data_IF_840902788258
#
_entry.id   IF_840902788258
#
_cell.length_a   1.000
_cell.length_b   1.000
_cell.length_c   1.000
_cell.angle_alpha   90.00
_cell.angle_beta   90.00
_cell.angle_gamma   90.00
#
_symmetry.space_group_name_H-M   'P 1'
#
loop_
_entity.id
_entity.type
_entity.pdbx_description
1 polymer ?
#
# COMPACT_ATOMS: atom_id res chain seq x y z
N UNK A 1 15.48 0.80 -7.80
CA UNK A 1 16.70 0.87 -8.76
C UNK A 1 17.67 0.08 -8.64
N UNK A 2 18.85 0.97 -8.13
CA UNK A 2 20.04 0.83 -7.70
C UNK A 2 20.61 -0.73 -6.73
N UNK A 3 20.05 -1.21 -6.18
CA UNK A 3 20.02 -2.19 -5.39
C UNK A 3 19.53 -3.58 -5.99
N UNK A 4 18.18 -3.64 -6.75
CA UNK A 4 17.60 -4.53 -7.22
C UNK A 4 17.11 -4.26 -8.57
N UNK A 5 17.48 -3.32 -8.91
CA UNK A 5 16.63 -3.26 -10.49
C UNK A 5 15.32 -3.35 -10.88
N UNK A 6 14.56 -3.19 -10.15
CA UNK A 6 13.21 -3.63 -9.71
C UNK A 6 12.34 -1.83 -10.16
N UNK A 7 10.54 -2.36 -10.66
CA UNK A 7 9.73 -1.17 -11.30
C UNK A 7 9.19 -0.77 -10.39
N UNK A 8 9.74 -0.74 -8.73
CA UNK A 8 8.83 -0.69 -7.51
C UNK A 8 9.49 0.65 -7.14
N UNK A 9 8.81 1.35 -6.79
CA UNK A 9 8.40 2.91 -5.88
C UNK A 9 8.13 2.52 -4.49
N UNK A 10 9.47 3.31 -3.67
CA UNK A 10 8.93 3.66 -2.58
C UNK A 10 8.56 4.91 -2.05
N UNK A 11 7.64 4.66 -0.94
CA UNK A 11 6.71 6.45 -0.73
C UNK A 11 6.52 5.66 1.05
N UNK A 12 6.13 6.72 1.78
CA UNK A 12 5.45 6.26 2.71
C UNK A 12 3.95 5.86 3.12
N UNK A 13 4.10 4.63 3.74
CA UNK A 13 2.60 3.44 3.62
C UNK A 13 1.83 4.45 3.92
N UNK A 14 0.72 4.54 3.13
CA UNK A 14 -0.91 5.29 3.85
C UNK A 14 -1.33 4.73 5.32
N UNK A 15 -1.26 3.38 5.51
CA UNK A 15 -1.29 2.19 6.36
C UNK A 15 -0.65 2.83 8.02
N UNK A 16 0.55 2.99 7.99
CA UNK A 16 1.56 3.27 8.55
C UNK A 16 1.77 4.75 8.53
N UNK A 17 1.20 5.77 8.03
CA UNK A 17 1.36 7.10 8.14
C UNK A 17 0.02 7.19 9.37
N UNK A 18 -1.04 6.56 9.12
CA UNK A 18 -2.31 6.51 9.69
C UNK A 18 -1.84 5.85 11.49
N UNK A 19 -1.68 4.78 11.61
CA UNK A 19 -0.73 4.07 12.51
C UNK A 19 0.19 5.38 13.74
N UNK A 20 0.79 5.96 12.39
CA UNK A 20 2.15 6.72 13.26
C UNK A 20 1.24 8.30 13.66
N UNK A 21 0.37 8.92 12.65
CA UNK A 21 -0.39 10.16 13.62
C UNK A 21 -1.97 10.03 14.17
N UNK A 22 -2.38 8.80 14.04
CA UNK A 22 -3.57 8.21 15.17
C UNK A 22 -3.51 7.53 15.96
N UNK A 23 -2.39 6.61 15.71
CA UNK A 23 -2.42 5.64 16.85
C UNK A 23 -1.63 6.23 17.94
N UNK A 24 -0.19 6.27 17.25
CA UNK A 24 0.91 6.38 18.25
C UNK A 24 0.79 8.41 18.93
N UNK A 25 0.37 9.25 18.14
CA UNK A 25 0.48 10.58 18.46
C UNK A 25 -0.55 10.90 19.09
N UNK A 26 -2.29 10.80 18.33
CA UNK A 26 -3.29 11.00 18.68
C UNK A 26 -3.71 10.27 19.97
N UNK A 27 -3.98 9.21 19.72
CA UNK A 27 -4.81 7.76 20.97
C UNK A 27 -3.03 7.55 22.07
N UNK A 28 -1.81 7.24 21.81
CA UNK A 28 -1.37 7.27 23.03
C UNK A 28 -0.52 8.32 23.54
N UNK A 29 -0.57 9.56 22.53
CA UNK A 29 -0.49 10.79 23.19
C UNK A 29 1.17 10.95 23.04
N UNK A 30 2.26 10.02 22.53
CA UNK A 30 3.26 10.30 22.27
C UNK A 30 3.55 11.53 21.22
N UNK A 31 4.75 12.21 21.15
CA UNK A 31 4.89 13.28 20.50
C UNK A 31 5.40 12.40 19.03
N UNK A 32 5.43 13.18 18.09
CA UNK A 32 5.69 12.94 16.49
C UNK A 32 7.38 12.52 17.03
N UNK A 33 7.98 12.91 17.26
CA UNK A 33 9.56 13.39 17.90
C UNK A 33 9.67 11.76 17.94
N UNK A 34 9.18 11.10 19.21
CA UNK A 34 9.41 9.64 19.53
C UNK A 34 8.89 8.88 18.48
N UNK A 35 7.72 9.08 18.02
CA UNK A 35 7.26 8.06 16.48
C UNK A 35 8.47 8.02 15.43
N UNK A 36 9.15 8.99 15.10
CA UNK A 36 10.15 9.81 14.26
C UNK A 36 11.27 8.29 14.93
N UNK A 37 11.63 8.82 15.97
CA UNK A 37 12.64 7.51 16.82
C UNK A 37 12.54 6.32 16.99
N UNK A 38 10.83 5.89 16.75
CA UNK A 38 10.97 4.63 16.74
C UNK A 38 11.00 3.98 15.28
N UNK A 39 10.73 5.02 14.26
CA UNK A 39 10.73 4.54 12.63
C UNK A 39 12.13 4.56 12.53
N UNK A 40 12.56 5.29 12.82
CA UNK A 40 14.62 5.13 12.67
C UNK A 40 15.36 3.45 13.55
N UNK A 41 14.89 3.69 14.43
CA UNK A 41 14.72 1.95 14.93
C UNK A 41 14.46 0.94 14.18
N UNK A 42 13.43 1.21 13.85
CA UNK A 42 12.76 -0.12 12.91
C UNK A 42 13.44 -0.11 11.47
N UNK A 43 13.93 0.81 10.86
CA UNK A 43 14.61 0.26 9.94
C UNK A 43 15.71 -0.12 9.65
N UNK A 44 16.49 0.32 11.56
CA UNK A 44 18.08 -0.23 11.51
C UNK A 44 17.99 -1.31 11.62
N UNK A 45 16.67 -2.33 12.65
CA UNK A 45 16.81 -3.48 12.53
C UNK A 45 16.29 -4.23 11.52
N UNK A 46 15.94 -3.47 10.49
CA UNK A 46 15.10 -4.27 9.36
C UNK A 46 16.68 -4.14 8.18
N UNK A 47 17.79 -2.89 8.46
CA UNK A 47 18.79 -3.54 7.62
C UNK A 47 19.45 -4.72 8.05
N UNK A 48 19.95 -4.68 9.57
CA UNK A 48 20.03 -5.87 10.12
C UNK A 48 19.44 -7.15 9.60
N UNK A 49 18.30 -7.33 9.39
CA UNK A 49 17.34 -8.45 9.65
C UNK A 49 17.72 -9.14 7.80
N UNK A 50 17.43 -7.90 7.04
CA UNK A 50 18.16 -8.10 5.38
C UNK A 50 19.62 -8.41 5.18
N UNK A 51 20.41 -8.15 6.28
CA UNK A 51 21.48 -8.75 6.02
C UNK A 51 21.99 -10.10 6.39
N UNK A 52 21.11 -10.19 7.38
CA UNK A 52 21.22 -12.02 7.65
C UNK A 52 19.86 -12.80 7.21
N UNK A 53 19.41 -12.37 6.04
CA UNK A 53 18.19 -13.21 5.23
C UNK A 53 17.22 -12.96 6.15
N UNK A 54 16.91 -12.68 6.82
CA UNK A 54 15.19 -13.11 7.41
C UNK A 54 14.46 -13.04 6.89
N UNK A 55 14.12 -11.40 6.33
CA UNK A 55 13.12 -11.22 5.86
C UNK A 55 13.14 -12.02 4.28
N UNK A 56 13.78 -12.47 3.31
CA UNK A 56 13.96 -13.37 2.48
C UNK A 56 13.58 -14.60 2.70
N UNK A 57 13.70 -15.58 3.65
CA UNK A 57 13.40 -16.16 4.16
C UNK A 57 11.56 -16.69 4.53
N UNK A 58 11.26 -15.77 5.67
CA UNK A 58 10.07 -15.11 5.14
C UNK A 58 8.97 -14.74 4.05
N UNK A 59 9.69 -14.15 3.15
CA UNK A 59 9.19 -13.87 1.64
C UNK A 59 9.10 -15.37 1.20
N UNK A 60 10.11 -16.25 1.10
CA UNK A 60 10.00 -17.58 0.02
C UNK A 60 9.46 -18.77 1.17
N UNK A 61 8.62 -18.39 2.14
CA UNK A 61 8.58 -19.64 3.14
C UNK A 61 6.77 -19.45 2.59
N UNK A 62 5.85 -18.51 2.31
CA UNK A 62 4.86 -18.15 1.68
C UNK A 62 4.73 -18.55 0.43
N UNK A 63 3.37 -19.81 0.79
CA UNK A 63 3.29 -21.03 -0.40
C UNK A 63 2.56 -20.01 -2.08
N UNK A 64 3.39 -20.90 -2.95
CA UNK A 64 2.69 -20.02 -4.38
C UNK A 64 1.48 -19.72 -4.42
N UNK A 65 0.27 -20.31 -4.13
CA UNK A 65 -0.85 -20.17 -4.03
C UNK A 65 -1.92 -18.81 -3.32
N UNK A 66 -0.38 -18.77 -1.82
CA UNK A 66 -0.86 -17.81 -1.61
C UNK A 66 -0.62 -16.44 -2.07
N UNK A 67 0.51 -16.58 -2.60
CA UNK A 67 1.14 -15.53 -3.20
C UNK A 67 0.30 -14.89 -4.26
N UNK A 68 -0.34 -15.90 -5.28
CA UNK A 68 -1.36 -15.42 -6.14
C UNK A 68 -2.43 -14.76 -5.28
N UNK A 69 -2.81 -15.62 -4.08
CA UNK A 69 -4.26 -14.49 -3.33
C UNK A 69 -3.79 -13.53 -2.42
N UNK A 70 -2.53 -13.15 -2.42
CA UNK A 70 -2.02 -11.77 -2.16
C UNK A 70 -2.22 -10.92 -2.98
N UNK A 71 -1.70 -11.10 -4.49
CA UNK A 71 -2.09 -10.06 -5.87
C UNK A 71 -3.16 -9.64 -5.78
N UNK A 72 -4.33 -10.56 -5.56
CA UNK A 72 -5.68 -10.65 -6.04
C UNK A 72 -6.09 -9.79 -4.61
N UNK A 73 -6.02 -9.97 -3.45
CA UNK A 73 -6.55 -9.21 -2.43
C UNK A 73 -6.09 -8.00 -2.30
N UNK A 74 -4.81 -7.57 -2.62
CA UNK A 74 -3.96 -6.06 -3.06
C UNK A 74 -5.14 -5.46 -3.94
N UNK A 75 -5.28 -6.15 -5.01
CA UNK A 75 -6.09 -5.92 -6.11
C UNK A 75 -7.40 -4.93 -5.46
N UNK A 76 -8.20 -5.88 -4.79
CA UNK A 76 -9.52 -5.58 -4.53
C UNK A 76 -9.22 -4.68 -3.61
N UNK A 77 -8.04 -4.17 -2.68
CA UNK A 77 -7.84 -3.43 -1.62
C UNK A 77 -7.47 -2.23 -2.23
N UNK A 78 -6.69 -2.09 -3.15
CA UNK A 78 -6.39 -0.51 -3.53
C UNK A 78 -8.19 -0.14 -4.23
N UNK A 79 -8.29 -0.92 -4.79
CA UNK A 79 -10.26 -0.36 -5.48
C UNK A 79 -10.75 0.19 -4.54
N UNK A 80 -11.11 -0.74 -3.45
CA UNK A 80 -11.95 -0.50 -2.65
C UNK A 80 -11.61 1.01 -1.51
N UNK A 81 -9.94 1.03 -1.51
CA UNK A 81 -9.50 2.37 -1.35
C UNK A 81 -10.09 3.58 -2.08
N UNK A 82 -9.51 3.46 -3.50
CA UNK A 82 -10.22 4.14 -4.15
C UNK A 82 -11.19 4.46 -4.44
N UNK A 83 -12.29 3.62 -4.00
CA UNK A 83 -13.86 3.55 -3.89
C UNK A 83 -14.51 4.49 -2.77
N UNK A 84 -13.86 4.36 -1.65
CA UNK A 84 -13.84 5.25 -0.53
C UNK A 84 -13.84 6.38 -0.47
N UNK A 85 -12.14 7.01 -1.16
CA UNK A 85 -11.62 7.92 -1.33
C UNK A 85 -12.37 8.93 -2.00
N UNK A 86 -13.33 8.49 -3.13
CA UNK A 86 -14.05 9.35 -3.94
C UNK A 86 -15.79 9.33 -2.84
N UNK A 87 -16.03 8.90 -1.83
CA UNK A 87 -17.26 8.44 -1.57
C UNK A 87 -17.59 7.79 -2.35
N UNK A 88 -17.74 6.83 -3.12
CA UNK A 88 -18.78 5.53 -3.54
C UNK A 88 -19.09 4.82 -2.98
N UNK A 89 -18.25 4.68 -1.85
CA UNK A 89 -18.47 3.23 -0.33
C UNK A 89 -18.03 4.42 0.63
N UNK A 90 -19.11 4.58 1.70
CA UNK A 90 -19.27 4.73 2.47
C UNK A 90 -19.40 4.05 3.91
N UNK A 91 -18.36 5.16 5.12
CA UNK A 91 -18.73 4.41 6.48
C UNK A 91 -20.85 4.39 6.68
N UNK A 92 -20.84 3.36 7.16
CA UNK A 92 -22.78 2.96 7.90
C UNK A 92 -22.47 2.08 9.09
N UNK A 93 -23.16 2.72 10.15
CA UNK A 93 -22.83 2.27 11.82
C UNK A 93 -23.17 0.73 11.60
N UNK A 94 -24.94 0.57 10.93
CA UNK A 94 -25.75 -0.45 10.70
C UNK A 94 -24.67 -1.87 9.92
N UNK A 95 -24.09 -1.50 8.97
CA UNK A 95 -24.16 -2.59 7.73
C UNK A 95 -22.19 -2.50 7.10
N UNK A 96 -20.99 -1.68 8.67
CA UNK A 96 -20.13 -1.26 8.05
C UNK A 96 -19.95 -0.60 6.69
N UNK A 97 -20.12 -0.64 5.66
CA UNK A 97 -20.34 -0.07 4.66
C UNK A 97 -21.30 0.08 4.25
N UNK A 98 -22.23 1.08 3.20
CA UNK A 98 -22.39 1.49 2.26
C UNK A 98 -22.42 1.92 1.17
N UNK A 99 -23.24 1.95 0.28
CA UNK A 99 -23.08 3.14 -1.12
C UNK A 99 -23.26 4.40 -0.74
N UNK A 100 -22.47 5.59 -1.50
CA UNK A 100 -22.74 6.82 -1.31
C UNK A 100 -23.91 7.69 -1.93
N UNK A 101 -23.84 8.88 -2.05
CA UNK A 101 -24.69 9.58 -2.75
C UNK A 101 -24.03 9.66 -3.97
N UNK A 102 -24.58 9.01 -4.79
CA UNK A 102 -24.17 8.65 -6.49
C UNK A 102 -24.79 10.11 -7.35
N UNK A 103 -25.58 11.19 -6.57
CA UNK A 103 -25.78 12.30 -6.86
C UNK A 103 -24.77 13.42 -7.30
N UNK A 104 -23.96 13.28 -5.88
CA UNK A 104 -23.17 14.04 -5.91
C UNK A 104 -21.60 14.29 -6.85
N UNK A 105 -21.27 15.21 -6.79
CA UNK A 105 -20.26 15.13 -8.17
C UNK A 105 -19.03 14.66 -7.89
N UNK A 106 -18.31 14.47 -6.79
CA UNK A 106 -17.65 13.48 -6.99
C UNK A 106 -17.53 12.35 -6.91
N UNK A 107 -18.72 11.59 -6.16
CA UNK A 107 -19.09 10.36 -6.66
C UNK A 107 -19.37 10.05 -8.11
N UNK A 108 -20.36 10.94 -8.51
CA UNK A 108 -20.53 10.64 -10.18
C UNK A 108 -19.41 10.29 -10.99
N UNK A 109 -18.48 11.26 -10.86
CA UNK A 109 -16.76 11.82 -12.00
C UNK A 109 -16.18 10.41 -11.55
N UNK A 110 -16.19 9.99 -10.32
CA UNK A 110 -15.39 8.78 -10.05
C UNK A 110 -16.00 7.66 -10.57
N UNK A 111 -16.99 7.46 -10.73
CA UNK A 111 -17.75 6.37 -11.65
C UNK A 111 -17.24 6.72 -13.32
N UNK A 112 -17.93 8.17 -13.36
CA UNK A 112 -17.50 8.27 -14.68
C UNK A 112 -16.12 8.14 -15.45
N UNK A 113 -15.22 8.78 -14.52
CA UNK A 113 -13.87 8.57 -14.77
C UNK A 113 -13.15 7.24 -14.82
N UNK A 114 -13.81 6.33 -14.30
CA UNK A 114 -13.78 5.09 -14.18
C UNK A 114 -13.97 4.22 -15.44
N UNK A 115 -15.40 4.50 -15.91
CA UNK A 115 -15.48 4.24 -17.48
C UNK A 115 -14.74 4.37 -18.39
N UNK A 116 -14.30 6.01 -18.17
CA UNK A 116 -13.65 6.51 -19.37
C UNK A 116 -12.13 5.86 -19.20
N UNK A 117 -11.37 5.59 -18.14
CA UNK A 117 -10.23 5.16 -18.09
C UNK A 117 -9.97 4.01 -18.86
N UNK A 118 -11.28 2.61 -18.01
CA UNK A 118 -11.60 1.47 -18.53
C UNK A 118 -11.51 1.84 -20.48
N UNK A 119 -11.89 2.28 -21.07
CA UNK A 119 -12.24 2.66 -22.84
C UNK A 119 -10.93 3.33 -23.13
N UNK A 120 -10.28 3.95 -22.30
CA UNK A 120 -9.07 4.09 -22.68
C UNK A 120 -7.76 3.45 -22.75
N UNK A 121 -8.16 2.00 -21.78
CA UNK A 121 -7.09 0.74 -21.51
C UNK A 121 -7.66 0.25 -22.82
N UNK A 122 -8.79 -0.19 -22.98
CA UNK A 122 -9.22 -1.35 -24.21
C UNK A 122 -9.31 -0.77 -25.20
N UNK A 123 -8.84 0.41 -25.71
CA UNK A 123 -8.77 1.25 -26.76
C UNK A 123 -6.62 0.90 -26.48
N UNK A 124 -5.93 0.75 -25.67
CA UNK A 124 -4.59 0.66 -25.48
C UNK A 124 -4.21 1.84 -25.78
N UNK A 125 -4.56 2.87 -25.21
CA UNK A 125 -3.94 4.26 -25.22
C UNK A 125 -2.56 4.29 -23.98
N UNK A 126 -1.85 4.85 -24.36
CA UNK A 126 -0.57 4.38 -23.91
C UNK A 126 -0.63 6.06 -22.75
N UNK A 127 0.01 5.24 -21.73
CA UNK A 127 -0.44 5.96 -19.95
C UNK A 127 -2.20 6.15 -19.96
N UNK A 128 -2.98 5.18 -20.64
CA UNK A 128 -4.60 5.63 -20.09
C UNK A 128 -4.60 5.74 -18.66
N UNK A 129 -4.10 5.36 -17.46
CA UNK A 129 -4.33 5.54 -16.03
C UNK A 129 -3.75 7.39 -16.24
N UNK A 130 -3.38 7.99 -16.12
CA UNK A 130 -2.99 9.26 -16.10
C UNK A 130 -3.50 10.20 -16.86
N UNK A 131 -3.99 9.44 -18.40
CA UNK A 131 -4.84 10.11 -19.25
C UNK A 131 -6.55 10.70 -18.56
N UNK A 132 -6.72 9.65 -17.79
CA UNK A 132 -7.88 9.01 -16.99
C UNK A 132 -7.90 9.88 -15.88
N UNK A 133 -7.17 9.91 -15.20
CA UNK A 133 -7.12 11.00 -13.64
C UNK A 133 -7.11 12.58 -14.33
N UNK A 134 -6.62 12.72 -15.47
CA UNK A 134 -6.24 14.39 -16.02
C UNK A 134 -8.03 14.53 -16.52
N UNK A 135 -8.26 13.65 -17.23
CA UNK A 135 -9.72 14.17 -18.08
C UNK A 135 -10.83 13.74 -16.55
N UNK A 136 -10.50 13.07 -15.68
CA UNK A 136 -11.88 12.93 -14.22
C UNK A 136 -11.50 14.40 -13.92
N UNK A 137 -10.23 15.08 -13.42
CA UNK A 137 -9.72 16.46 -12.58
C UNK A 137 -10.36 17.21 -13.83
N UNK A 138 -10.46 17.23 -15.15
CA UNK A 138 -10.48 18.69 -16.17
C UNK A 138 -12.32 18.33 -16.18
N UNK A 139 -13.23 17.10 -16.01
CA UNK A 139 -14.30 17.32 -15.89
C UNK A 139 -14.85 17.93 -14.29
N UNK A 140 -14.12 17.95 -13.02
CA UNK A 140 -13.63 18.49 -12.07
C UNK A 140 -14.10 19.59 -11.69
N UNK A 141 -13.02 20.43 -12.95
CA UNK A 141 -12.81 21.89 -12.85
C UNK A 141 -13.88 22.29 -13.77
N UNK A 142 -14.32 21.73 -14.56
CA UNK A 142 -15.49 22.43 -15.56
C UNK A 142 -16.83 22.56 -14.63
N UNK A 143 -17.42 21.00 -13.92
CA UNK A 143 -18.32 21.22 -12.75
C UNK A 143 -17.74 22.27 -12.08
N UNK A 144 -17.01 22.46 -11.23
CA UNK A 144 -16.56 23.82 -10.46
C UNK A 144 -16.90 25.00 -11.48
N UNK A 145 -16.62 25.52 -12.39
CA UNK A 145 -16.64 26.76 -13.15
C UNK A 145 -18.52 26.94 -13.82
N UNK A 146 -19.00 25.38 -13.93
CA UNK A 146 -20.36 25.57 -13.84
C UNK A 146 -21.46 25.86 -12.62
N UNK A 147 -20.87 26.04 -11.90
CA UNK A 147 -21.51 26.58 -10.26
C UNK A 147 -22.40 25.27 -9.67
N UNK A 148 -21.99 23.42 -10.34
CA UNK A 148 -22.33 22.30 -9.40
C UNK A 148 -21.51 21.73 -8.94
N UNK A 149 -20.43 21.76 -8.56
CA UNK A 149 -19.03 21.60 -7.50
C UNK A 149 -18.91 23.13 -7.22
N UNK A 150 -19.81 22.80 -5.78
CA UNK A 150 -19.29 24.39 -4.41
C UNK A 150 -18.77 23.62 -3.53
N UNK A 151 -17.35 24.69 -3.58
CA UNK A 151 -16.41 24.72 -2.72
C UNK A 151 -16.60 25.62 -1.60
N UNK A 152 -16.49 24.48 -0.60
CA UNK A 152 -17.27 24.66 0.66
C UNK A 152 -15.17 24.09 1.52
N UNK A 153 -14.75 24.40 2.22
CA UNK A 153 -13.51 24.28 3.05
C UNK A 153 -13.61 24.25 4.26
N UNK A 154 -15.00 24.13 5.14
CA UNK A 154 -15.38 23.74 6.46
C UNK A 154 -16.07 22.48 6.42
N UNK A 155 -16.66 22.65 5.17
CA UNK A 155 -16.90 20.47 4.78
C UNK A 155 -15.76 19.86 4.40
N UNK A 156 -14.48 20.47 4.00
CA UNK A 156 -13.16 19.37 3.56
C UNK A 156 -13.80 19.60 2.29
N UNK A 157 -14.59 20.46 1.35
CA UNK A 157 -14.04 20.48 -0.41
C UNK A 157 -13.49 21.68 -0.58
N UNK A 158 -12.55 21.23 -0.95
CA UNK A 158 -11.81 22.42 -1.83
C UNK A 158 -11.54 22.05 -3.11
N UNK A 159 -11.68 23.66 -3.50
CA UNK A 159 -11.13 24.17 -5.05
C UNK A 159 -10.17 22.78 -6.60
N UNK A 160 -10.72 22.77 -6.81
CA UNK A 160 -9.92 22.34 -7.85
C UNK A 160 -8.98 22.94 -9.02
N UNK A 161 -9.19 23.77 -9.12
CA UNK A 161 -8.41 24.97 -9.75
C UNK A 161 -6.98 25.06 -8.71
N UNK A 162 -5.78 25.39 -9.87
CA UNK A 162 -4.27 25.46 -9.09
C UNK A 162 -4.64 26.63 -8.67
N UNK A 163 -4.06 27.28 -7.76
CA UNK A 163 -3.79 28.89 -7.12
C UNK A 163 -2.39 29.05 -8.32
N UNK A 164 -1.33 28.44 -8.50
CA UNK A 164 -0.66 28.66 -9.25
C UNK A 164 0.14 27.60 -9.91
N UNK A 165 1.16 27.73 -10.71
CA UNK A 165 1.86 26.37 -11.39
C UNK A 165 2.85 26.08 -10.73
N UNK A 166 3.96 27.06 -10.24
CA UNK A 166 5.48 26.20 -9.49
C UNK A 166 5.01 27.20 -8.38
N UNK A 167 5.77 26.49 -7.35
CA UNK A 167 6.30 27.04 -5.75
C UNK A 167 7.41 26.68 -5.81
N UNK A 168 8.40 26.94 -4.61
CA UNK A 168 9.46 26.43 -3.86
C UNK A 168 8.97 25.83 -3.58
N UNK A 169 9.77 24.28 -3.10
CA UNK A 169 9.48 23.55 -2.08
C UNK A 169 9.73 24.29 -0.58
N UNK A 170 8.51 23.92 0.02
CA UNK A 170 8.82 24.22 1.66
C UNK A 170 9.79 23.29 2.31
N UNK A 171 10.53 24.54 2.95
CA UNK A 171 11.80 23.82 4.08
C UNK A 171 11.33 22.57 4.86
N UNK A 172 11.89 21.70 4.87
CA UNK A 172 11.84 20.44 5.76
C UNK A 172 12.94 20.71 6.98
N UNK A 173 13.59 21.96 7.14
CA UNK A 173 14.30 22.06 8.30
C UNK A 173 13.67 21.72 9.93
N UNK A 174 12.52 22.01 9.69
CA UNK A 174 11.46 21.93 11.04
C UNK A 174 11.26 20.51 11.52
N UNK A 175 11.28 19.98 10.78
CA UNK A 175 11.18 18.01 10.87
C UNK A 175 12.55 17.39 10.53
N UNK A 176 12.85 17.76 9.67
CA UNK A 176 14.40 16.85 9.42
C UNK A 176 15.23 17.10 10.62
N UNK A 177 15.80 15.65 11.25
CA UNK A 177 16.91 15.08 11.89
C UNK A 177 15.76 15.52 13.60
N UNK A 178 14.96 15.81 13.51
CA UNK A 178 13.98 15.93 14.93
C UNK A 178 14.11 14.58 15.73
N UNK A 179 14.72 13.38 15.77
CA UNK A 179 14.21 12.36 16.59
C UNK A 179 14.69 12.41 18.17
N UNK A 180 13.44 11.98 19.27
CA UNK A 180 13.72 12.43 20.39
C UNK A 180 13.48 11.00 21.05
N UNK A 181 13.95 10.27 21.74
CA UNK A 181 14.18 9.32 22.76
C UNK A 181 13.59 9.79 24.10
N UNK A 182 13.23 10.78 24.49
CA UNK A 182 12.64 10.93 25.63
C UNK A 182 11.23 11.19 25.92
N UNK A 183 10.39 11.08 27.05
CA UNK A 183 9.27 11.32 27.02
C UNK A 183 8.36 9.78 26.89
N UNK A 184 8.76 8.92 26.83
CA UNK A 184 8.41 7.63 26.84
C UNK A 184 9.12 5.99 27.50
N UNK A 185 8.61 5.58 28.28
CA UNK A 185 8.77 4.44 28.88
C UNK A 185 9.85 3.12 27.94
N UNK A 186 10.65 2.77 28.43
CA UNK A 186 11.45 1.53 27.44
C UNK A 186 10.61 0.51 26.97
N UNK A 187 9.94 -0.02 27.25
CA UNK A 187 8.48 -1.01 27.28
C UNK A 187 7.72 -0.77 26.25
N UNK A 188 7.20 1.10 26.74
CA UNK A 188 6.29 1.20 25.76
C UNK A 188 7.18 1.50 24.27
N UNK A 189 7.81 2.22 24.16
CA UNK A 189 9.18 2.48 23.07
C UNK A 189 9.29 0.97 22.10
N UNK A 190 10.15 -0.05 22.65
CA UNK A 190 9.73 -1.17 22.25
C UNK A 190 8.89 -1.86 22.10
N UNK A 191 7.28 -1.70 22.45
CA UNK A 191 6.15 -2.30 21.78
C UNK A 191 5.28 -0.89 20.64
N UNK A 192 5.88 0.11 20.49
CA UNK A 192 5.82 0.65 19.27
C UNK A 192 6.76 0.36 18.21
N UNK A 193 7.97 0.38 18.54
CA UNK A 193 8.85 -0.41 17.73
C UNK A 193 8.64 -1.97 16.71
N UNK A 194 7.91 -2.69 17.69
CA UNK A 194 7.74 -4.04 17.20
C UNK A 194 6.59 -3.72 16.35
N UNK A 195 5.38 -2.93 16.61
CA UNK A 195 4.34 -2.85 16.26
C UNK A 195 4.90 -1.89 14.41
N UNK A 196 5.22 -0.88 14.39
CA UNK A 196 5.75 -0.57 13.67
C UNK A 196 6.73 -1.86 12.49
N UNK A 197 7.64 -2.42 13.16
CA UNK A 197 8.37 -3.36 12.54
C UNK A 197 7.50 -4.72 11.92
N UNK A 198 6.32 -5.33 12.60
CA UNK A 198 5.24 -5.88 12.27
C UNK A 198 4.70 -5.81 11.24
N UNK A 199 4.27 -4.31 11.19
CA UNK A 199 2.79 -3.87 10.28
C UNK A 199 4.11 -3.65 8.83
N UNK A 200 5.05 -3.04 8.64
CA UNK A 200 5.84 -3.01 7.25
C UNK A 200 6.27 -3.84 7.29
N UNK A 201 7.14 -4.79 7.72
CA UNK A 201 7.70 -5.73 7.30
C UNK A 201 6.76 -7.03 6.21
N UNK A 202 5.21 -6.98 7.19
CA UNK A 202 4.43 -7.64 6.17
C UNK A 202 3.82 -6.98 4.90
N UNK A 203 3.40 -5.55 5.08
CA UNK A 203 2.95 -4.62 3.95
C UNK A 203 3.85 -4.80 3.35
N UNK A 204 5.05 -4.76 3.29
CA UNK A 204 6.55 -4.79 2.13
C UNK A 204 6.47 -5.94 1.35
N UNK A 205 6.30 -7.17 2.08
CA UNK A 205 6.26 -8.32 1.89
C UNK A 205 5.53 -8.32 0.98
N UNK A 206 4.09 -8.27 1.25
CA UNK A 206 2.83 -8.32 0.81
C UNK A 206 2.87 -7.73 -0.35
N UNK A 207 3.02 -6.66 -0.60
CA UNK A 207 3.07 -5.75 -1.64
C UNK A 207 4.43 -6.08 -2.87
N UNK A 208 5.47 -7.03 -2.20
CA UNK A 208 6.46 -7.07 -3.11
C UNK A 208 5.71 -8.40 -3.87
N UNK A 209 5.14 -9.32 -3.24
CA UNK A 209 4.01 -10.55 -3.27
C UNK A 209 3.94 -10.15 -4.62
N UNK A 210 2.73 -9.34 -4.22
CA UNK A 210 1.57 -8.90 -5.40
C UNK A 210 1.77 -8.33 -6.60
N UNK A 211 2.96 -7.34 -6.33
CA UNK A 211 3.26 -6.68 -7.63
C UNK A 211 4.25 -7.78 -8.47
N UNK A 212 4.92 -8.22 -7.52
CA UNK A 212 5.86 -9.20 -8.68
C UNK A 212 4.93 -10.24 -9.62
N UNK A 213 4.32 -11.32 -8.63
CA UNK A 213 3.25 -11.76 -9.15
C UNK A 213 2.51 -11.33 -10.41
N UNK A 214 2.04 -10.14 -10.53
CA UNK A 214 1.31 -9.40 -11.61
C UNK A 214 2.55 -9.39 -12.70
N UNK A 215 3.81 -8.99 -12.45
CA UNK A 215 4.75 -8.71 -13.12
C UNK A 215 5.63 -9.56 -13.64
N UNK A 216 4.87 -11.03 -13.08
CA UNK A 216 5.78 -12.24 -13.60
C UNK A 216 6.99 -11.65 -13.57
N UNK A 217 7.70 -11.61 -12.30
CA UNK A 217 9.35 -11.64 -11.85
C UNK A 217 9.40 -12.47 -11.02
N UNK A 218 8.63 -13.26 -10.45
CA UNK A 218 8.96 -14.71 -9.50
C UNK A 218 9.11 -15.88 -10.65
N UNK A 219 10.09 -16.51 -10.32
CA UNK A 219 11.19 -18.22 -10.96
C UNK A 219 10.00 -19.19 -10.77
N UNK A 220 9.75 -19.85 -10.89
CA UNK A 220 9.50 -21.49 -11.07
C UNK A 220 9.34 -21.98 -9.76
N UNK A 221 9.98 -21.61 -8.79
CA UNK A 221 10.13 -21.97 -7.45
C UNK A 221 8.89 -21.12 -6.46
N UNK A 222 8.67 -19.78 -7.47
CA UNK A 222 7.89 -18.54 -6.51
C UNK A 222 8.55 -17.60 -5.51
N UNK A 223 10.10 -17.90 -5.95
CA UNK A 223 10.70 -16.87 -5.43
C UNK A 223 11.43 -15.46 -6.13
N UNK A 224 11.20 -14.55 -5.87
CA UNK A 224 11.71 -13.12 -6.45
C UNK A 224 13.37 -13.16 -6.65
N UNK A 225 14.04 -13.22 -7.98
CA UNK A 225 15.48 -13.02 -7.84
C UNK A 225 15.63 -11.64 -7.46
N UNK A 226 16.70 -11.32 -6.63
CA UNK A 226 17.48 -9.97 -5.96
C UNK A 226 16.97 -9.39 -4.84
N UNK A 227 15.75 -10.01 -4.26
CA UNK A 227 14.94 -10.06 -3.30
C UNK A 227 15.55 -8.78 -2.36
N UNK A 228 17.15 -9.33 -1.40
CA UNK A 228 17.89 -8.84 -0.77
C UNK A 228 17.96 -7.48 -0.83
N UNK A 229 18.38 -7.39 -2.18
CA UNK A 229 18.55 -6.04 -2.68
C UNK A 229 17.45 -4.63 -2.89
N UNK A 230 16.37 -5.28 -2.70
CA UNK A 230 14.94 -4.73 -2.54
C UNK A 230 14.37 -4.32 -1.48
N UNK A 231 14.59 -5.22 -0.24
CA UNK A 231 14.10 -5.79 0.96
C UNK A 231 15.13 -4.76 1.55
N UNK A 232 16.60 -4.39 1.22
CA UNK A 232 17.42 -3.89 1.79
C UNK A 232 17.41 -2.54 1.20
N UNK A 233 17.00 -1.90 0.10
CA UNK A 233 16.44 -0.40 -0.28
C UNK A 233 15.55 0.01 0.50
N UNK A 234 14.58 -0.91 0.60
CA UNK A 234 13.20 -0.69 1.39
C UNK A 234 13.43 0.26 2.75
N UNK A 235 14.42 -1.03 3.56
CA UNK A 235 14.80 -0.65 4.96
C UNK A 235 15.91 1.06 5.08
N UNK A 236 16.50 0.64 3.88
CA UNK A 236 17.61 2.14 4.09
C UNK A 236 16.51 3.36 3.79
N UNK A 237 15.60 3.41 3.03
CA UNK A 237 14.47 4.45 2.62
C UNK A 237 13.68 4.61 3.94
N UNK A 238 13.55 3.85 4.90
CA UNK A 238 12.74 4.05 6.18
C UNK A 238 13.43 4.56 6.65
N UNK A 239 14.56 3.87 7.46
CA UNK A 239 15.54 5.26 8.00
C UNK A 239 16.19 6.22 7.69
N UNK A 240 16.42 6.60 6.20
CA UNK A 240 16.49 7.69 5.89
C UNK A 240 15.33 8.45 5.98
N UNK A 241 13.87 8.42 5.93
CA UNK A 241 12.86 8.92 5.64
C UNK A 241 12.42 9.14 6.65
N UNK A 242 12.94 8.63 8.18
CA UNK A 242 12.88 8.69 9.64
C UNK A 242 13.74 10.18 9.90
N UNK A 243 14.66 10.06 9.61
CA UNK A 243 15.44 11.12 9.72
C UNK A 243 15.14 12.57 9.00
N UNK A 244 14.68 12.61 7.62
CA UNK A 244 14.01 13.81 6.83
C UNK A 244 12.57 14.29 7.12
N UNK A 245 12.03 13.21 8.60
CA UNK A 245 10.80 13.61 9.26
C UNK A 245 9.42 12.93 8.51
N UNK A 246 9.88 11.50 7.76
CA UNK A 246 8.43 10.89 7.39
C UNK A 246 8.13 9.85 7.79
N UNK A 247 7.30 9.58 8.18
CA UNK A 247 6.71 7.71 8.88
C UNK A 247 7.51 7.02 7.88
N UNK A 248 7.28 5.20 8.26
CA UNK A 248 7.87 4.19 8.11
C UNK A 248 7.61 4.62 5.96
N UNK A 249 9.08 4.11 5.30
CA UNK A 249 8.63 4.35 3.99
C UNK A 249 8.88 2.74 3.02
N UNK A 250 7.82 2.28 2.67
CA UNK A 250 7.59 0.83 2.50
C UNK A 250 7.91 0.90 0.87
N UNK A 251 7.57 -0.08 0.07
CA UNK A 251 6.94 -0.50 -1.03
C UNK A 251 6.02 0.03 -1.49
N UNK A 252 5.74 0.41 -2.58
CA UNK A 252 4.23 1.06 -2.80
C UNK A 252 3.36 0.19 -3.64
N UNK A 253 2.24 0.13 -3.37
CA UNK A 253 1.36 -1.08 -4.11
C UNK A 253 0.95 -0.44 -5.86
N UNK A 254 0.91 0.71 -5.50
CA UNK A 254 0.64 1.86 -6.78
C UNK A 254 1.59 1.37 -8.13
N UNK A 255 2.90 0.69 -7.52
CA UNK A 255 3.58 0.50 -8.77
C UNK A 255 3.45 -0.63 -9.61
N UNK A 256 2.17 -1.15 -9.12
CA UNK A 256 1.79 -2.02 -10.12
C UNK A 256 1.14 -1.65 -11.11
N UNK A 257 0.26 -0.14 -10.86
CA UNK A 257 0.09 1.32 -12.12
C UNK A 257 1.33 1.13 -13.63
N UNK A 258 2.69 1.18 -13.22
CA UNK A 258 4.10 1.06 -13.62
C UNK A 258 4.18 -0.05 -14.46
N UNK A 259 3.80 -1.29 -13.79
CA UNK A 259 3.93 -1.92 -14.37
C UNK A 259 2.95 -2.59 -15.36
N UNK A 260 2.28 -2.38 -15.11
CA UNK A 260 0.53 -2.80 -15.77
C UNK A 260 1.14 -1.40 -17.21
N UNK A 261 1.57 -0.52 -17.38
CA UNK A 261 2.07 0.23 -17.81
C UNK A 261 3.17 -0.35 -19.06
N UNK A 262 3.87 -1.48 -18.85
CA UNK A 262 5.58 -1.93 -19.45
C UNK A 262 6.35 -1.37 -18.54
N UNK A 263 6.46 -1.20 -17.43
CA UNK A 263 7.98 -1.07 -16.57
C UNK A 263 8.24 -2.55 -15.81
N UNK A 264 9.36 -2.16 -16.64
CA UNK A 264 9.99 -4.15 -15.94
C UNK A 264 11.53 -3.59 -15.02
N UNK A 265 12.22 -2.56 -15.26
CA UNK A 265 13.47 -2.06 -14.70
C UNK A 265 13.26 -1.32 -13.82
N UNK A 266 14.58 -1.47 -12.76
CA UNK A 266 14.91 0.22 -11.89
C UNK A 266 14.93 1.08 -12.84
N UNK A 267 14.74 1.83 -14.15
CA UNK A 267 14.39 2.32 -14.54
C UNK A 267 12.77 3.53 -14.66
N UNK A 268 12.30 2.62 -14.58
CA UNK A 268 10.97 2.81 -14.12
C UNK A 268 10.97 3.36 -12.34
N UNK A 269 11.61 3.13 -11.29
CA UNK A 269 11.38 3.34 -10.01
C UNK A 269 12.35 4.76 -10.06
N UNK A 270 13.76 5.17 -11.19
CA UNK A 270 14.47 5.89 -11.33
C UNK A 270 13.36 7.27 -11.46
N UNK A 271 12.74 7.47 -12.81
CA UNK A 271 12.16 7.92 -13.01
C UNK A 271 11.04 8.57 -12.26
N UNK A 272 10.44 7.67 -11.64
CA UNK A 272 9.45 8.29 -10.70
C UNK A 272 10.44 9.04 -9.55
N UNK A 273 10.85 8.77 -8.91
CA UNK A 273 11.81 9.42 -7.76
C UNK A 273 12.40 10.43 -8.44
N UNK A 274 12.68 10.29 -9.75
CA UNK A 274 13.19 12.20 -10.33
C UNK A 274 12.10 12.91 -10.55
N UNK A 275 10.71 12.30 -11.33
CA UNK A 275 9.30 12.51 -10.97
C UNK A 275 8.70 13.13 -9.53
N UNK A 276 9.29 12.64 -8.41
CA UNK A 276 8.57 13.17 -7.29
C UNK A 276 9.67 14.43 -6.66
N UNK A 277 11.29 14.77 -6.86
CA UNK A 277 11.61 15.72 -6.83
C UNK A 277 10.90 17.02 -8.14
N UNK A 278 11.04 16.99 -8.97
CA UNK A 278 10.34 17.07 -10.13
C UNK A 278 8.78 17.96 -9.21
N UNK A 279 8.00 17.06 -9.07
CA UNK A 279 6.30 17.42 -8.51
C UNK A 279 6.94 18.32 -7.15
N UNK A 280 7.74 18.18 -6.15
CA UNK A 280 7.75 19.35 -5.33
C UNK A 280 7.92 20.74 -5.72
N UNK A 281 8.16 21.07 -6.92
CA UNK A 281 7.99 21.98 -7.92
C UNK A 281 6.58 22.74 -8.55
N UNK A 282 5.52 21.50 -8.52
CA UNK A 282 4.53 21.55 -9.23
C UNK A 282 3.43 21.20 -8.00
N UNK A 283 3.75 21.60 -6.47
CA UNK A 283 3.30 21.34 -5.51
C UNK A 283 1.47 22.06 -5.93
N UNK A 284 1.88 23.34 -6.21
CA UNK A 284 0.25 23.84 -6.59
C UNK A 284 -0.83 23.49 -7.25
N UNK A 285 -0.46 22.37 -8.18
CA UNK A 285 -0.82 21.76 -9.11
C UNK A 285 -1.40 20.59 -8.29
N UNK A 286 -0.32 19.95 -8.13
CA UNK A 286 -0.64 18.29 -7.53
C UNK A 286 -1.34 18.26 -6.22
N UNK A 287 -1.30 18.93 -5.78
CA UNK A 287 -1.71 18.94 -4.62
C UNK A 287 -4.07 19.33 -4.67
N UNK A 288 -4.01 19.96 -5.72
CA UNK A 288 -5.49 20.27 -6.20
C UNK A 288 -5.81 18.96 -7.05
N UNK A 289 -5.57 18.02 -7.24
CA UNK A 289 -6.06 16.76 -7.89
C UNK A 289 -6.37 16.25 -6.62
N UNK A 290 -7.86 15.88 -6.84
CA UNK A 290 -9.01 15.11 -6.55
C UNK A 290 -8.72 13.85 -5.81
N UNK A 291 -9.10 13.26 -4.74
CA UNK A 291 -8.77 11.88 -4.61
C UNK A 291 -10.24 11.25 -5.55
N UNK A 292 -11.43 11.79 -5.75
CA UNK A 292 -12.16 11.38 -7.21
C UNK A 292 -11.57 11.51 -8.57
N UNK A 293 -10.41 11.94 -8.74
CA UNK A 293 -9.91 11.73 -10.02
C UNK A 293 -8.60 10.87 -10.14
N UNK A 294 -8.61 10.53 -9.10
CA UNK A 294 -7.18 9.40 -8.74
C UNK A 294 -7.77 8.17 -8.12
N UNK A 295 -9.36 7.33 -8.03
CA UNK A 295 -10.01 6.31 -8.08
C UNK A 295 -10.20 5.73 -9.27
N UNK A 296 -10.71 6.09 -10.62
CA UNK A 296 -10.56 5.31 -11.73
C UNK A 296 -8.72 4.73 -12.18
N UNK A 297 -7.83 4.96 -11.71
CA UNK A 297 -6.65 4.51 -12.08
C UNK A 297 -6.64 3.65 -11.10
N UNK A 298 -6.85 3.55 -9.06
CA UNK A 298 -7.01 2.86 -8.05
C UNK A 298 -7.87 1.67 -8.46
N UNK A 299 -9.15 1.63 -9.34
CA UNK A 299 -10.04 0.78 -9.85
C UNK A 299 -9.90 -0.04 -10.71
N UNK A 300 -9.25 0.46 -11.86
CA UNK A 300 -8.56 -0.24 -13.19
C UNK A 300 -7.85 -1.01 -12.40
N UNK A 301 -6.63 -0.79 -12.06
CA UNK A 301 -5.01 -1.49 -11.60
C UNK A 301 -5.82 -2.16 -10.43
N UNK A 302 -6.37 -2.64 -9.62
CA UNK A 302 -7.11 -3.34 -9.14
C UNK A 302 -7.50 -4.37 -9.75
N UNK A 303 -8.39 -3.85 -10.81
CA UNK A 303 -8.55 -4.87 -11.70
C UNK A 303 -7.89 -5.99 -12.41
N UNK A 304 -6.94 -5.26 -12.69
CA UNK A 304 -5.53 -5.76 -13.63
C UNK A 304 -4.94 -6.83 -12.69
N UNK A 305 -4.57 -6.62 -11.43
CA UNK A 305 -4.77 -7.23 -10.23
C UNK A 305 -5.25 -8.57 -9.91
N UNK A 306 -6.59 -8.60 -9.71
CA UNK A 306 -7.78 -9.52 -9.50
C UNK A 306 -7.68 -10.71 -10.70
N UNK A 307 -7.10 -10.64 -11.93
CA UNK A 307 -7.00 -11.37 -13.02
C UNK A 307 -6.00 -12.75 -12.85
N UNK A 308 -5.28 -12.52 -11.48
CA UNK A 308 -4.42 -13.40 -11.08
C UNK A 308 -5.50 -14.51 -10.10
N UNK A 309 -6.39 -14.43 -9.91
CA UNK A 309 -7.51 -15.28 -9.29
C UNK A 309 -7.92 -16.78 -9.87
N UNK A 310 -7.23 -16.56 -11.41
CA UNK A 310 -7.64 -17.73 -11.84
C UNK A 310 -6.93 -18.67 -11.82
N UNK A 311 -5.21 -18.07 -11.55
CA UNK A 311 -4.36 -18.84 -11.11
C UNK A 311 -4.19 -19.25 -10.08
N UNK A 312 -5.28 -19.09 -8.91
CA UNK A 312 -5.46 -20.22 -7.52
C UNK A 312 -6.28 -21.26 -7.72
N UNK A 313 -5.56 -22.30 -7.09
CA UNK A 313 -5.68 -23.74 -6.79
C UNK A 313 -6.87 -23.29 -5.89
N UNK A 314 -8.60 -23.58 -6.06
CA UNK A 314 -9.20 -23.29 -5.12
C UNK A 314 -10.11 -25.33 -5.23
N UNK A 315 -9.11 -26.11 -5.57
CA UNK A 315 -10.00 -27.57 -5.83
C UNK A 315 -9.55 -28.24 -4.24
N UNK A 316 -8.01 -28.22 -3.74
CA UNK A 316 -7.54 -28.20 -2.67
C UNK A 316 -7.92 -27.39 -1.51
N UNK A 317 -8.82 -27.50 -0.51
CA UNK A 317 -9.23 -26.66 0.49
C UNK A 317 -8.58 -26.04 1.70
N UNK A 318 -7.55 -27.46 1.47
CA UNK A 318 -5.71 -26.74 2.46
C UNK A 318 -5.18 -25.21 1.85
N UNK A 319 -5.54 -25.40 0.60
CA UNK A 319 -4.58 -23.88 -0.48
C UNK A 319 -5.88 -23.01 -0.96
N UNK A 320 -7.16 -23.23 -1.01
CA UNK A 320 -7.83 -22.36 -1.52
C UNK A 320 -8.66 -22.19 -0.17
N UNK A 321 -9.21 -22.16 0.70
CA UNK A 321 -9.71 -21.48 1.94
C UNK A 321 -8.60 -20.25 2.20
N UNK A 322 -6.89 -20.63 2.53
CA UNK A 322 -6.10 -20.03 2.57
C UNK A 322 -5.83 -18.21 2.06
N UNK A 323 -6.06 -18.93 1.03
CA UNK A 323 -6.04 -17.81 -0.45
C UNK A 323 -7.86 -17.13 -0.30
N UNK A 324 -8.71 -17.71 0.09
CA UNK A 324 -9.94 -17.24 0.36
C UNK A 324 -10.10 -15.58 1.40
N UNK A 325 -8.97 -16.09 2.31
CA UNK A 325 -9.35 -15.54 3.79
C UNK A 325 -8.19 -14.53 3.75
N UNK A 326 -7.08 -15.13 2.67
CA UNK A 326 -5.95 -13.77 2.70
C UNK A 326 -6.66 -12.59 1.74
N UNK A 327 -7.88 -12.94 0.47
CA UNK A 327 -8.37 -11.89 -0.22
C UNK A 327 -9.05 -11.35 0.65
N UNK A 328 -10.38 -12.08 1.55
CA UNK A 328 -10.90 -11.30 2.01
C UNK A 328 -10.83 -10.58 3.25
N UNK A 329 -9.28 -10.67 4.05
CA UNK A 329 -9.38 -10.16 5.32
C UNK A 329 -8.44 -8.61 4.77
N UNK A 330 -7.94 -8.89 3.52
CA UNK A 330 -7.35 -7.69 3.28
C UNK A 330 -8.31 -6.15 2.90
N UNK A 331 -9.58 -6.90 2.24
CA UNK A 331 -10.62 -5.75 2.40
C UNK A 331 -11.52 -5.72 3.51
N UNK A 332 -11.73 -6.18 4.33
CA UNK A 332 -12.82 -6.18 5.43
C UNK A 332 -12.10 -5.29 6.56
N UNK A 333 -10.96 -5.98 6.69
CA UNK A 333 -10.04 -5.44 7.99
C UNK A 333 -8.78 -4.46 7.45
N UNK A 334 -9.19 -3.76 6.15
CA UNK A 334 -8.33 -2.60 5.42
C UNK A 334 -7.32 -2.55 5.74
N UNK A 335 -6.47 -3.64 5.66
CA UNK A 335 -4.91 -3.99 5.84
C UNK A 335 -4.21 -5.25 5.50
N UNK A 336 -3.20 -5.17 4.49
CA UNK A 336 -2.66 -6.14 3.52
C UNK A 336 -1.84 -7.19 4.76
N UNK A 337 -2.04 -6.71 5.86
CA UNK A 337 -0.79 -7.80 6.78
C UNK A 337 -2.06 -8.47 7.17
N UNK A 338 -3.55 -8.04 7.60
CA UNK A 338 -3.96 -8.75 8.19
C UNK A 338 -4.63 -9.93 7.63
N UNK A 339 -4.61 -9.89 6.11
CA UNK A 339 -4.99 -10.30 5.57
C UNK A 339 -3.99 -11.37 4.98
N UNK A 340 -2.46 -11.30 5.51
CA UNK A 340 -1.49 -12.16 5.83
C UNK A 340 -1.89 -12.86 6.63
N UNK A 341 -2.05 -12.40 8.07
CA UNK A 341 -1.89 -13.04 9.31
C UNK A 341 -3.47 -13.42 9.10
N UNK A 342 -4.82 -13.79 8.62
CA UNK A 342 -5.56 -14.67 8.50
C UNK A 342 -5.17 -15.77 7.39
N UNK A 343 -4.66 -15.28 6.63
CA UNK A 343 -4.42 -16.26 5.71
C UNK A 343 -3.23 -17.02 5.95
N UNK A 344 -2.00 -17.16 6.49
CA UNK A 344 -0.70 -18.07 7.14
C UNK A 344 -1.57 -19.04 8.07
N UNK A 345 -2.25 -18.50 9.18
CA UNK A 345 -2.83 -19.09 10.28
C UNK A 345 -3.40 -19.83 9.76
N UNK A 346 -4.38 -20.04 8.79
CA UNK A 346 -5.53 -21.04 8.47
C UNK A 346 -4.78 -21.96 7.12
N UNK A 347 -3.71 -21.39 6.40
CA UNK A 347 -3.24 -22.15 5.81
C UNK A 347 -2.01 -23.54 6.72
N UNK A 348 -1.68 -22.44 7.88
CA UNK A 348 -0.50 -24.09 8.78
C UNK A 348 -1.93 -24.90 9.43
N UNK A 349 -2.88 -24.04 10.66
CA UNK A 349 -4.31 -24.95 10.71
C UNK A 349 -4.58 -26.61 9.64
N UNK A 350 -4.80 -25.69 8.58
CA UNK A 350 -5.69 -27.06 7.68
C UNK A 350 -4.83 -27.53 7.60
N UNK A 351 -3.42 -27.70 7.16
CA UNK A 351 -2.48 -28.31 6.84
C UNK A 351 -2.18 -29.38 8.18
N UNK A 352 -2.12 -29.13 9.13
CA UNK A 352 -2.06 -29.29 10.32
C UNK A 352 -3.05 -30.87 10.47
N UNK A 353 -4.45 -29.88 10.35
CA UNK A 353 -5.53 -31.00 10.63
C UNK A 353 -5.69 -31.73 9.63
N UNK A 354 -6.05 -31.28 8.21
CA UNK A 354 -5.91 -31.68 7.00
C UNK A 354 -4.82 -32.86 6.69
N UNK A 355 -3.87 -33.22 7.71
CA UNK A 355 -3.56 -34.95 7.10
C UNK A 355 -1.85 -34.61 6.28
N UNK A 356 -1.78 -33.46 6.26
CA UNK A 356 -0.70 -32.96 5.03
C UNK A 356 0.59 -31.88 5.55
N UNK A 357 0.91 -32.49 7.41
CA UNK A 357 1.94 -31.77 7.76
C UNK A 357 3.09 -31.32 7.48
N UNK A 358 3.35 -32.32 6.34
CA UNK A 358 4.95 -33.23 5.91
C UNK A 358 4.86 -31.43 4.98
N UNK A 359 3.93 -30.60 3.74
CA UNK A 359 3.77 -29.71 3.41
C UNK A 359 4.54 -28.48 3.67
N UNK A 360 4.65 -28.32 5.18
CA UNK A 360 4.62 -27.21 6.35
C UNK A 360 6.35 -26.94 5.92
N UNK A 361 6.59 -26.15 5.84
CA UNK A 361 7.99 -25.28 6.11
C UNK A 361 7.91 -24.89 7.39
N UNK A 362 8.97 -25.26 7.75
CA UNK A 362 9.32 -24.92 9.26
C UNK A 362 8.98 -23.44 9.86
N UNK A 363 9.48 -22.29 8.70
CA UNK A 363 9.51 -20.94 8.75
C UNK A 363 7.63 -20.32 8.67
N UNK A 364 6.97 -21.11 7.76
CA UNK A 364 5.77 -20.76 7.99
C UNK A 364 5.18 -20.95 9.69
N UNK A 365 5.44 -22.04 10.08
CA UNK A 365 4.89 -22.42 11.16
C UNK A 365 5.06 -21.27 12.39
N UNK A 366 6.59 -21.10 12.51
CA UNK A 366 7.19 -19.54 13.22
C UNK A 366 6.48 -18.64 13.23
N UNK A 367 6.32 -18.34 11.79
CA UNK A 367 5.48 -17.23 11.35
C UNK A 367 3.53 -17.22 11.92
N UNK A 368 3.08 -18.52 11.66
CA UNK A 368 1.88 -18.52 12.35
C UNK A 368 1.89 -18.20 13.41
N UNK A 369 2.36 -18.98 14.30
CA UNK A 369 2.41 -18.73 15.83
C UNK A 369 2.78 -17.39 16.48
N UNK A 370 3.56 -16.71 15.53
CA UNK A 370 3.91 -15.32 15.56
C UNK A 370 2.56 -14.36 15.34
N UNK A 371 2.18 -14.63 14.44
CA UNK A 371 0.59 -14.37 14.19
C UNK A 371 -0.46 -14.42 14.71
N UNK A 372 -0.48 -15.72 15.18
CA UNK A 372 -1.45 -15.95 16.56
C UNK A 372 -1.06 -15.23 17.94
N UNK A 373 -0.10 -14.95 18.10
CA UNK A 373 0.54 -13.98 19.38
C UNK A 373 -0.03 -12.84 19.42
N UNK A 374 0.34 -11.91 17.99
CA UNK A 374 -0.10 -11.04 17.83
C UNK A 374 -1.16 -10.74 17.77
N UNK A 375 -2.07 -11.57 17.49
CA UNK A 375 -3.75 -11.66 17.35
C UNK A 375 -4.38 -11.86 18.89
N UNK A 376 -3.59 -12.09 19.78
CA UNK A 376 -4.50 -12.18 20.85
C UNK A 376 -3.77 -11.19 22.01
N UNK A 377 -2.14 -10.63 21.51
CA UNK A 377 -1.56 -9.90 22.44
C UNK A 377 -2.11 -8.27 21.79
N UNK A 378 -2.74 -8.31 21.19
CA UNK A 378 -3.40 -6.98 20.33
C UNK A 378 -2.46 -6.10 19.52
#
# INVERSE_FOLDING_TARGET
>A
AFFANYPFVLAPGMGLNAYFAFTICAQKGYSWHVALAAVFVEGIIFIILSAVNVREAIFNAIPANMKKAVSVGIGMFIAFIGLQNAGVVINNPSTCVSLGDVKTVPVALALIGTIITLVLVIRKVKGALLVGILITWILGIICQLAGVYVVDVEAGVYSLIPTGLISAPPSIAPIAGKLSFSGISIFDFIVVIFAFLFVDLFDTLGTLIGVSTKAGFLDKEGKLPRIKGALFADALATTVGAVLGTSTVTTFVESASGVSDGGRSGLTALTAGVLFLVALLFSPILTTIPSFATTPALVVVGLMMVENVRDIDFSDYTEGFPAFMTILMMVVCYSISEGLVFGVISYVLLKLFGGKKNELNPVIVIIAILFFLKLILG
#
